data_IF_759085573420
#
_entry.id   IF_759085573420
#
_cell.length_a   1.000
_cell.length_b   1.000
_cell.length_c   1.000
_cell.angle_alpha   90.00
_cell.angle_beta   90.00
_cell.angle_gamma   90.00
#
_symmetry.space_group_name_H-M   'P 1'
#
loop_
_entity.id
_entity.type
_entity.pdbx_description
1 polymer ?
#
# COMPACT_ATOMS: atom_id res chain seq x y z
N UNK A 1 11.10 -4.53 0.34
CA UNK A 1 11.42 -4.30 -1.23
C UNK A 1 9.62 -4.04 -1.88
N UNK A 2 10.31 -3.93 -3.19
CA UNK A 2 8.28 -3.50 -3.65
C UNK A 2 8.53 -4.70 -5.18
N UNK A 3 7.53 -6.30 -4.49
CA UNK A 3 7.78 -6.91 -5.37
C UNK A 3 7.00 -6.83 -6.83
N UNK A 4 6.04 -5.85 -7.14
CA UNK A 4 5.23 -5.25 -8.15
C UNK A 4 6.14 -4.50 -9.19
N UNK A 5 7.38 -3.64 -8.38
CA UNK A 5 7.92 -2.74 -9.50
C UNK A 5 9.18 -4.04 -9.26
N UNK A 6 9.66 -4.78 -9.36
CA UNK A 6 11.12 -6.00 -9.25
C UNK A 6 10.69 -6.51 -10.82
N UNK A 7 9.04 -6.69 -10.63
CA UNK A 7 8.39 -8.10 -11.70
C UNK A 7 8.21 -6.95 -13.14
N UNK A 8 7.59 -5.74 -12.82
CA UNK A 8 7.43 -5.05 -14.02
C UNK A 8 8.74 -4.31 -14.88
N UNK A 9 9.65 -4.25 -14.36
CA UNK A 9 10.99 -4.12 -14.44
C UNK A 9 11.79 -5.29 -15.44
N UNK A 10 11.35 -6.98 -14.85
CA UNK A 10 11.69 -7.86 -15.39
C UNK A 10 11.37 -7.84 -16.80
N UNK A 11 9.45 -7.98 -16.47
CA UNK A 11 8.56 -7.25 -18.11
C UNK A 11 8.93 -6.68 -18.56
N UNK A 12 9.40 -5.10 -18.47
CA UNK A 12 9.88 -4.54 -19.62
C UNK A 12 11.23 -4.92 -20.44
N UNK A 13 12.33 -5.58 -19.65
CA UNK A 13 13.45 -6.32 -20.10
C UNK A 13 13.36 -7.33 -21.31
N UNK A 14 12.23 -7.99 -21.02
CA UNK A 14 11.58 -9.23 -21.51
C UNK A 14 10.94 -8.92 -22.68
N UNK A 15 9.64 -7.87 -22.45
CA UNK A 15 9.28 -7.05 -23.52
C UNK A 15 10.36 -6.23 -24.68
N UNK A 16 11.24 -6.07 -24.18
CA UNK A 16 12.41 -5.41 -24.78
C UNK A 16 13.30 -6.19 -26.08
N UNK A 17 13.24 -7.48 -25.32
CA UNK A 17 13.53 -8.73 -26.13
C UNK A 17 12.75 -9.29 -27.02
N UNK A 18 11.65 -9.08 -26.97
CA UNK A 18 10.72 -10.12 -27.93
C UNK A 18 10.21 -8.94 -28.91
N UNK A 19 10.72 -7.48 -29.03
CA UNK A 19 10.40 -6.56 -29.61
C UNK A 19 11.90 -6.88 -30.80
N UNK A 20 13.23 -6.80 -29.99
CA UNK A 20 14.31 -6.87 -30.87
C UNK A 20 14.43 -8.47 -31.70
N UNK A 21 13.60 -9.34 -31.38
CA UNK A 21 14.25 -10.52 -31.41
C UNK A 21 12.88 -11.14 -32.43
N UNK A 22 11.89 -10.24 -32.75
CA UNK A 22 10.80 -10.52 -33.23
C UNK A 22 10.26 -11.95 -32.87
N UNK A 23 9.84 -12.13 -31.92
CA UNK A 23 9.28 -13.48 -31.02
C UNK A 23 8.11 -13.55 -30.59
N UNK A 24 6.54 -14.67 -30.92
CA UNK A 24 6.14 -14.84 -31.06
C UNK A 24 5.66 -14.73 -29.57
N UNK A 25 4.34 -13.96 -29.23
CA UNK A 25 3.63 -13.88 -27.89
C UNK A 25 2.58 -14.15 -28.54
N UNK A 26 1.42 -14.57 -27.28
CA UNK A 26 0.38 -15.35 -27.24
C UNK A 26 -0.65 -14.20 -26.39
N UNK A 27 -1.87 -14.64 -26.16
CA UNK A 27 -2.53 -13.99 -24.85
C UNK A 27 -2.38 -14.76 -23.96
N UNK A 28 -2.44 -15.75 -23.60
CA UNK A 28 -2.19 -17.10 -22.83
C UNK A 28 -0.49 -16.02 -22.12
N UNK A 29 0.45 -15.69 -22.42
CA UNK A 29 1.81 -15.17 -21.50
C UNK A 29 1.14 -13.71 -21.13
N UNK A 30 0.37 -12.79 -21.83
CA UNK A 30 -0.20 -11.54 -21.42
C UNK A 30 -1.29 -12.15 -20.04
N UNK A 31 -1.71 -13.41 -20.17
CA UNK A 31 -3.09 -13.42 -19.22
C UNK A 31 -2.10 -13.91 -17.73
N UNK A 32 -1.02 -14.21 -18.35
CA UNK A 32 0.11 -14.90 -17.03
C UNK A 32 0.56 -13.88 -16.32
N UNK A 33 0.88 -13.06 -17.18
CA UNK A 33 1.80 -11.98 -16.41
C UNK A 33 0.49 -10.56 -15.79
N UNK A 34 -0.48 -10.79 -16.05
CA UNK A 34 -1.25 -10.16 -15.49
C UNK A 34 -2.02 -11.05 -14.28
N UNK A 35 -2.00 -12.06 -13.94
CA UNK A 35 -2.05 -12.84 -12.39
C UNK A 35 -1.16 -12.83 -12.02
N UNK A 36 0.25 -12.82 -12.31
CA UNK A 36 1.56 -12.62 -11.25
C UNK A 36 1.88 -11.02 -10.61
N UNK A 37 1.12 -10.47 -11.59
CA UNK A 37 1.46 -8.71 -10.87
C UNK A 37 0.07 -8.61 -9.95
N UNK A 38 -0.69 -9.54 -10.22
CA UNK A 38 -1.86 -9.25 -9.15
C UNK A 38 -1.56 -9.69 -7.78
N UNK A 39 -0.98 -10.87 -7.64
CA UNK A 39 -0.33 -11.39 -6.73
C UNK A 39 0.92 -10.83 -6.34
N UNK A 40 1.82 -10.32 -6.79
CA UNK A 40 2.95 -9.15 -6.14
C UNK A 40 2.37 -7.97 -5.59
N UNK A 41 0.98 -7.28 -6.26
CA UNK A 41 0.57 -6.73 -5.79
C UNK A 41 -0.30 -6.80 -4.31
N UNK A 42 -1.13 -7.96 -4.09
CA UNK A 42 -1.36 -8.82 -3.11
C UNK A 42 -0.42 -8.71 -1.58
N UNK A 43 0.83 -9.40 -2.43
CA UNK A 43 2.12 -9.80 -1.63
C UNK A 43 2.38 -7.97 -0.82
N UNK A 44 2.93 -6.85 -2.02
CA UNK A 44 3.09 -5.61 -1.85
C UNK A 44 2.28 -5.43 -0.81
N UNK A 45 0.83 -5.02 -0.80
CA UNK A 45 -0.25 -4.63 0.44
C UNK A 45 -0.23 -5.69 1.93
N UNK A 46 -0.21 -6.80 2.01
CA UNK A 46 0.48 -7.36 2.96
C UNK A 46 1.53 -7.11 3.44
N UNK A 47 3.08 -7.14 3.17
CA UNK A 47 3.78 -6.56 3.32
C UNK A 47 4.17 -5.62 4.08
N UNK A 48 3.36 -3.83 2.91
CA UNK A 48 3.67 -2.88 3.64
C UNK A 48 2.07 -2.65 4.47
N UNK A 49 1.31 -3.53 4.83
CA UNK A 49 0.41 -3.35 5.80
C UNK A 49 -0.18 -1.92 6.20
N UNK A 50 -0.69 -1.19 4.93
CA UNK A 50 -1.35 0.10 4.71
C UNK A 50 -2.50 -0.34 4.20
N UNK A 51 -3.80 -0.14 5.03
CA UNK A 51 -5.42 -0.31 4.78
C UNK A 51 -5.75 1.31 3.91
N UNK A 52 -5.64 1.22 2.84
CA UNK A 52 -6.79 2.86 2.52
C UNK A 52 -8.58 3.13 3.35
N UNK A 53 -8.73 4.46 3.93
CA UNK A 53 -9.33 4.39 4.45
C UNK A 53 -10.75 4.24 3.93
N UNK A 54 -10.68 4.16 2.31
CA UNK A 54 -11.70 4.65 1.41
C UNK A 54 -12.01 2.80 1.05
N UNK A 55 -11.14 1.75 1.66
CA UNK A 55 -11.31 0.58 1.68
C UNK A 55 -12.13 0.04 3.09
N UNK A 56 -11.50 0.48 4.04
CA UNK A 56 -12.17 -0.19 5.13
C UNK A 56 -11.51 0.98 6.58
N UNK A 57 -12.13 0.56 7.33
CA UNK A 57 -11.52 1.44 8.69
C UNK A 57 -11.42 0.44 9.92
N UNK A 58 -10.48 1.12 11.03
CA UNK A 58 -10.33 -0.19 11.83
C UNK A 58 -11.49 -0.72 12.63
N UNK A 59 -11.37 -2.20 12.88
CA UNK A 59 -12.66 -2.84 13.93
C UNK A 59 -13.04 -1.80 15.51
N UNK A 60 -11.46 -2.00 16.23
CA UNK A 60 -11.78 -1.46 17.58
C UNK A 60 -10.88 -0.10 17.45
N UNK A 61 -11.40 0.17 18.53
CA UNK A 61 -11.00 1.74 19.31
C UNK A 61 -9.79 1.42 19.63
N UNK A 62 -8.55 2.25 18.73
CA UNK A 62 -7.34 2.73 19.57
C UNK A 62 -6.07 3.99 18.59
N UNK A 63 -4.62 3.40 18.92
CA UNK A 63 -4.05 4.04 18.52
C UNK A 63 -3.31 3.39 17.02
N UNK A 64 -3.58 3.69 15.78
CA UNK A 64 -2.96 3.40 14.48
C UNK A 64 -1.91 4.16 14.20
N UNK A 65 -0.70 3.93 13.16
CA UNK A 65 -0.40 4.25 12.41
C UNK A 65 -1.25 5.25 10.91
N UNK A 66 -0.66 6.25 10.74
CA UNK A 66 -1.89 6.99 9.56
C UNK A 66 -0.76 7.57 8.42
N UNK A 67 -1.19 7.55 7.67
CA UNK A 67 -0.82 8.87 6.16
C UNK A 67 -2.05 9.74 6.31
N UNK A 68 -1.80 10.96 6.16
CA UNK A 68 -2.81 12.02 6.35
C UNK A 68 -2.00 13.24 5.01
N UNK A 69 -3.34 13.18 4.63
CA UNK A 69 -2.85 14.84 3.52
C UNK A 69 -3.28 15.61 4.17
N UNK A 70 -2.04 16.98 4.41
CA UNK A 70 -2.39 18.37 5.07
C UNK A 70 -2.81 19.88 3.94
N UNK A 71 -2.97 18.83 2.56
CA UNK A 71 -3.36 20.08 1.81
C UNK A 71 -2.38 20.14 0.66
N UNK A 72 -0.85 19.97 0.85
CA UNK A 72 0.16 19.78 -0.22
C UNK A 72 0.94 18.21 -0.33
N UNK A 73 0.93 18.07 0.70
CA UNK A 73 2.26 16.98 1.09
C UNK A 73 1.59 15.41 2.60
N UNK A 74 2.15 14.37 1.32
CA UNK A 74 1.71 13.15 2.18
C UNK A 74 2.58 12.91 3.54
N UNK A 75 2.30 12.88 4.84
CA UNK A 75 2.98 12.64 5.85
C UNK A 75 2.08 11.41 6.94
N UNK A 76 3.22 10.57 7.54
CA UNK A 76 3.13 9.34 7.96
C UNK A 76 2.89 9.84 10.01
N UNK A 77 2.41 9.67 10.31
CA UNK A 77 2.25 9.62 11.72
C UNK A 77 1.28 8.82 12.50
N UNK A 78 0.89 9.28 13.80
CA UNK A 78 -0.04 8.33 14.54
C UNK A 78 -1.16 9.29 15.14
N UNK A 79 -2.50 8.49 15.08
CA UNK A 79 -3.84 9.22 15.17
C UNK A 79 -4.78 8.02 16.39
N UNK A 80 -5.46 8.54 17.09
CA UNK A 80 -6.51 7.59 17.57
C UNK A 80 -7.73 7.59 16.41
N UNK A 81 -7.79 6.34 16.55
CA UNK A 81 -9.49 5.79 16.15
C UNK A 81 -10.19 5.74 17.07
N UNK A 82 -11.90 6.18 17.04
CA UNK A 82 -13.31 5.87 17.32
C UNK A 82 -13.57 5.09 16.89
N UNK A 83 -14.13 3.74 17.12
CA UNK A 83 -14.84 2.98 15.75
C UNK A 83 -16.34 2.78 16.33
N UNK A 84 -16.97 3.70 17.02
CA UNK A 84 -18.43 3.81 17.55
C UNK A 84 -18.49 5.38 16.81
N UNK A 85 -17.23 6.06 16.56
CA UNK A 85 -18.05 7.19 15.67
C UNK A 85 -17.30 7.35 14.46
N UNK A 86 -16.72 6.60 14.27
CA UNK A 86 -15.67 5.98 12.76
C UNK A 86 -15.38 7.21 12.61
N UNK A 87 -14.02 7.86 13.24
CA UNK A 87 -13.89 9.39 13.58
C UNK A 87 -12.51 8.97 13.81
N UNK A 88 -11.10 9.48 13.02
CA UNK A 88 -9.71 9.64 13.33
C UNK A 88 -9.64 10.91 14.43
N UNK A 89 -8.74 11.02 15.46
CA UNK A 89 -8.68 12.00 16.24
C UNK A 89 -7.34 12.02 15.93
N UNK A 90 -6.88 13.32 15.65
CA UNK A 90 -6.01 14.22 14.91
C UNK A 90 -5.79 15.27 16.51
N UNK A 91 -4.65 15.55 16.62
CA UNK A 91 -4.42 17.36 17.92
C UNK A 91 -3.95 18.20 17.42
N UNK A 92 -4.42 19.26 17.64
CA UNK A 92 -2.90 20.25 17.55
C UNK A 92 -2.86 20.60 15.97
N UNK A 93 -1.87 21.11 15.13
CA UNK A 93 -1.42 21.84 13.76
C UNK A 93 -2.35 20.49 12.98
N UNK A 94 -2.46 19.71 13.09
CA UNK A 94 -3.00 18.19 12.63
C UNK A 94 -4.71 17.92 12.62
N UNK A 95 -5.27 19.04 13.17
CA UNK A 95 -6.92 18.68 13.47
C UNK A 95 -7.19 18.93 11.95
N UNK A 96 -7.22 19.66 10.85
CA UNK A 96 -7.40 19.35 9.65
C UNK A 96 -6.84 18.61 8.65
N UNK A 97 -5.97 18.01 9.09
CA UNK A 97 -5.55 16.95 8.21
C UNK A 97 -6.15 15.77 8.06
N UNK A 98 -6.35 15.30 6.34
CA UNK A 98 -7.65 14.37 6.33
C UNK A 98 -6.75 13.02 6.04
N UNK A 99 -6.93 12.05 6.60
CA UNK A 99 -6.26 10.59 7.13
C UNK A 99 -7.07 9.52 5.48
N UNK A 100 -5.88 9.45 4.79
CA UNK A 100 -5.84 8.73 3.82
C UNK A 100 -5.85 6.77 3.74
N UNK A 101 -5.19 6.30 4.57
CA UNK A 101 -4.56 5.13 5.26
C UNK A 101 -4.10 5.15 6.47
N UNK A 102 -3.96 4.13 6.95
CA UNK A 102 -3.78 3.43 8.29
C UNK A 102 -3.13 2.22 8.17
N UNK A 103 -2.43 1.93 9.04
CA UNK A 103 -1.79 0.35 9.62
C UNK A 103 -2.14 0.35 11.18
N UNK A 104 -1.92 -0.97 12.00
CA UNK A 104 -1.98 -1.30 13.14
C UNK A 104 -0.35 -0.87 13.76
N UNK A 105 0.20 -0.52 14.41
CA UNK A 105 1.09 0.02 15.17
C UNK A 105 1.89 -1.58 14.89
N UNK A 106 3.50 -1.20 14.77
CA UNK A 106 4.12 -2.28 14.44
C UNK A 106 4.62 -2.39 16.12
N UNK A 107 5.36 -3.79 16.43
CA UNK A 107 5.47 -4.86 17.60
C UNK A 107 6.63 -3.32 18.53
N UNK A 108 6.43 -3.35 20.00
CA UNK A 108 7.68 -2.04 19.96
C UNK A 108 8.92 -2.97 20.15
N UNK A 109 9.73 -2.25 19.74
CA UNK A 109 11.02 -2.70 19.92
C UNK A 109 11.50 -3.29 21.41
N UNK A 110 12.40 -4.31 21.69
CA UNK A 110 12.67 -4.47 23.19
C UNK A 110 13.86 -4.74 23.10
N UNK A 111 15.17 -3.81 23.83
CA UNK A 111 16.10 -4.59 24.50
C UNK A 111 16.52 -5.63 25.33
N UNK A 112 17.56 -6.47 24.56
CA UNK A 112 17.78 -7.87 25.38
C UNK A 112 18.66 -7.56 26.66
#
# INVERSE_FOLDING_TARGET
MSHIKDRLSSYHDWMQDIVNRYKLVTARDFLEMIEQLQEDLEQDEKENGWIPVSERFPESSGTYQVTCMDGRVYRSTYAKFQSRLKRWELTGARAYWKVTAWRPLPEPYKED
#
